data_IF_766274190457
#
_entry.id   IF_766274190457
#
_cell.length_a   1.000
_cell.length_b   1.000
_cell.length_c   1.000
_cell.angle_alpha   90.00
_cell.angle_beta   90.00
_cell.angle_gamma   90.00
#
_symmetry.space_group_name_H-M   'P 1'
#
loop_
_entity.id
_entity.type
_entity.pdbx_description
1 polymer ?
#
# COMPACT_ATOMS: atom_id res chain seq x y z
N UNK A 1 -8.12 -24.72 -18.12
CA UNK A 1 -7.87 -23.86 -18.21
C UNK A 1 -6.86 -23.07 -18.02
N UNK A 2 -6.44 -22.43 -19.40
CA UNK A 2 -5.40 -22.00 -19.71
C UNK A 2 -4.97 -20.72 -18.83
N UNK A 3 -4.32 -20.08 -17.81
CA UNK A 3 -4.09 -19.12 -16.63
C UNK A 3 -3.12 -18.25 -17.54
N UNK A 4 -3.64 -17.11 -17.59
CA UNK A 4 -3.00 -15.62 -18.40
C UNK A 4 -1.51 -15.93 -17.46
N UNK A 5 -0.14 -15.27 -18.40
CA UNK A 5 1.06 -16.10 -18.41
C UNK A 5 1.32 -14.73 -18.24
N UNK A 6 2.59 -13.69 -17.80
CA UNK A 6 3.03 -12.86 -17.43
C UNK A 6 3.29 -11.80 -19.21
N UNK A 7 2.92 -12.15 -20.05
CA UNK A 7 2.50 -11.25 -20.89
C UNK A 7 1.33 -10.59 -21.72
N UNK A 8 0.59 -11.49 -21.02
CA UNK A 8 -1.10 -10.87 -21.19
C UNK A 8 -1.75 -10.21 -20.57
N UNK A 9 -1.93 -8.81 -20.36
CA UNK A 9 -2.09 -8.00 -19.35
C UNK A 9 -3.50 -7.95 -19.13
N UNK A 10 -4.32 -8.18 -18.17
CA UNK A 10 -5.63 -7.35 -17.50
C UNK A 10 -6.15 -6.35 -18.47
N UNK A 11 -7.57 -6.32 -18.71
CA UNK A 11 -7.87 -5.48 -19.75
C UNK A 11 -8.67 -3.76 -18.67
N UNK A 12 -8.70 -3.86 -18.08
CA UNK A 12 -10.00 -3.72 -16.88
C UNK A 12 -9.26 -2.90 -15.49
N UNK A 13 -8.01 -3.01 -15.13
CA UNK A 13 -7.26 -2.80 -13.87
C UNK A 13 -5.58 -3.14 -14.64
N UNK A 14 -4.65 -2.31 -13.61
CA UNK A 14 -3.60 -2.96 -13.88
C UNK A 14 -3.37 -3.85 -12.43
N UNK A 15 -2.22 -4.60 -12.31
CA UNK A 15 -1.19 -5.53 -11.12
C UNK A 15 -0.51 -5.44 -11.12
N UNK A 16 -0.23 -5.19 -9.22
CA UNK A 16 1.37 -5.01 -9.15
C UNK A 16 1.53 -5.61 -7.88
N UNK A 17 2.83 -6.17 -7.73
CA UNK A 17 3.10 -7.16 -6.51
C UNK A 17 4.28 -6.06 -5.66
N UNK A 18 3.83 -5.73 -4.11
CA UNK A 18 4.73 -5.19 -3.84
C UNK A 18 5.82 -5.93 -2.57
N UNK A 19 7.20 -5.58 -2.88
CA UNK A 19 8.32 -5.88 -2.66
C UNK A 19 8.65 -5.51 -1.34
N UNK A 20 8.96 -6.03 -0.46
CA UNK A 20 9.72 -5.11 1.03
C UNK A 20 10.76 -5.42 0.89
N UNK A 21 12.18 -4.49 1.77
CA UNK A 21 13.46 -4.43 1.70
C UNK A 21 14.01 -6.10 1.80
N UNK A 22 13.08 -6.71 2.99
CA UNK A 22 13.53 -7.93 2.87
C UNK A 22 12.93 -9.13 1.58
N UNK A 23 12.40 -9.01 1.07
CA UNK A 23 11.89 -9.73 -0.11
C UNK A 23 13.24 -9.02 -1.31
N UNK A 24 13.19 -8.13 -1.33
CA UNK A 24 14.42 -7.29 -2.39
C UNK A 24 15.78 -8.35 -1.75
N UNK A 25 16.20 -7.78 -0.37
CA UNK A 25 17.22 -8.79 -0.12
C UNK A 25 17.46 -10.29 -0.13
N UNK A 26 16.55 -10.61 -0.05
CA UNK A 26 16.35 -12.32 -0.65
C UNK A 26 16.57 -12.64 -2.03
N UNK A 27 16.37 -11.50 -2.99
CA UNK A 27 16.45 -11.37 -4.28
C UNK A 27 17.71 -11.71 -4.62
N UNK A 28 18.67 -11.09 -4.03
CA UNK A 28 20.22 -11.32 -4.27
C UNK A 28 20.69 -12.61 -4.07
N UNK A 29 19.83 -13.95 -4.15
CA UNK A 29 19.97 -15.51 -4.86
C UNK A 29 18.88 -15.54 -6.49
N UNK A 30 19.86 -15.43 -6.94
CA UNK A 30 19.52 -15.00 -8.43
C UNK A 30 18.75 -16.48 -8.66
N UNK A 31 18.73 -17.75 -8.01
CA UNK A 31 18.28 -18.83 -8.27
C UNK A 31 17.05 -19.06 -7.40
N UNK A 32 16.67 -18.26 -6.27
CA UNK A 32 15.45 -18.13 -5.65
C UNK A 32 14.68 -17.00 -5.86
N UNK A 33 15.18 -16.48 -6.92
CA UNK A 33 14.57 -15.39 -7.81
C UNK A 33 13.56 -15.72 -9.35
N UNK A 34 14.65 -16.26 -9.60
CA UNK A 34 13.96 -17.12 -10.82
C UNK A 34 12.72 -18.07 -10.38
N UNK A 35 12.91 -19.04 -9.53
CA UNK A 35 12.10 -20.04 -9.50
C UNK A 35 10.71 -19.59 -8.92
N UNK A 36 11.02 -18.36 -7.63
CA UNK A 36 9.95 -17.72 -7.26
C UNK A 36 9.17 -16.76 -7.87
N UNK A 37 9.93 -15.94 -8.94
CA UNK A 37 9.22 -15.67 -10.21
C UNK A 37 8.39 -16.00 -10.97
N UNK A 38 9.23 -16.99 -11.55
CA UNK A 38 8.22 -18.23 -11.85
C UNK A 38 7.20 -19.17 -11.36
N UNK A 39 6.51 -18.81 -10.53
CA UNK A 39 5.76 -19.46 -9.65
C UNK A 39 4.74 -18.62 -9.46
N UNK A 40 4.48 -17.14 -9.43
CA UNK A 40 3.87 -16.05 -9.18
C UNK A 40 3.61 -15.90 -10.78
N UNK A 41 4.81 -15.26 -11.67
CA UNK A 41 4.13 -15.37 -12.89
C UNK A 41 3.40 -16.71 -13.99
N UNK A 42 3.24 -18.12 -13.33
CA UNK A 42 2.36 -18.89 -13.92
C UNK A 42 0.88 -18.81 -13.16
N UNK A 43 1.06 -18.11 -12.08
CA UNK A 43 -0.49 -17.92 -11.72
C UNK A 43 -1.06 -16.82 -11.52
N UNK A 44 -0.58 -15.62 -11.77
CA UNK A 44 -1.42 -14.62 -12.42
C UNK A 44 -0.34 -13.41 -13.57
N UNK A 45 -0.76 -12.55 -13.93
CA UNK A 45 0.20 -11.52 -14.61
C UNK A 45 0.20 -10.53 -13.81
N UNK A 46 1.33 -9.86 -13.55
CA UNK A 46 1.41 -8.45 -12.94
C UNK A 46 2.15 -7.88 -14.17
N UNK A 47 1.82 -5.98 -13.95
CA UNK A 47 2.10 -5.37 -14.88
C UNK A 47 3.84 -4.66 -13.93
N UNK A 48 3.50 -4.35 -12.76
CA UNK A 48 4.62 -3.88 -11.72
C UNK A 48 4.81 -4.46 -11.05
N UNK A 49 6.01 -4.14 -10.46
CA UNK A 49 6.63 -4.07 -8.91
C UNK A 49 7.23 -2.85 -8.16
N UNK A 50 6.82 -2.56 -7.38
CA UNK A 50 6.73 -1.86 -6.07
C UNK A 50 8.39 -2.20 -5.68
N UNK A 51 9.77 -1.92 -5.52
CA UNK A 51 10.83 -2.75 -4.92
C UNK A 51 11.17 -1.58 -3.33
N UNK A 52 11.17 -2.05 -2.65
CA UNK A 52 11.52 -1.38 -1.22
C UNK A 52 12.66 -1.09 -1.17
N UNK A 53 13.08 0.59 -0.59
CA UNK A 53 14.26 0.63 -0.33
C UNK A 53 14.85 -0.11 0.82
N UNK A 54 14.15 0.52 1.82
CA UNK A 54 14.31 0.62 3.52
C UNK A 54 13.26 0.22 3.83
N UNK A 55 13.45 -0.96 5.32
CA UNK A 55 12.28 -1.51 5.71
C UNK A 55 13.55 -1.66 6.83
N UNK A 56 12.86 -1.33 8.37
CA UNK A 56 13.25 -1.77 9.75
C UNK A 56 14.58 -2.13 9.97
N UNK A 57 14.80 -0.04 9.72
CA UNK A 57 16.56 0.36 9.68
C UNK A 57 17.54 -0.42 8.68
N UNK A 58 16.71 -1.36 7.83
CA UNK A 58 17.59 -1.84 6.77
C UNK A 58 17.52 -1.26 5.39
N UNK A 59 18.59 -0.51 5.16
CA UNK A 59 18.92 -0.13 3.53
C UNK A 59 19.55 -0.38 2.55
N UNK A 60 18.69 -1.04 1.47
CA UNK A 60 18.74 -2.29 0.32
C UNK A 60 20.28 -1.27 -0.37
N UNK A 61 20.95 -2.32 -0.98
CA UNK A 61 22.45 -1.77 -1.86
C UNK A 61 21.79 -1.10 -2.76
N UNK A 62 22.65 -0.20 -3.60
CA UNK A 62 22.40 0.16 -4.94
C UNK A 62 22.55 -0.90 -5.94
N UNK A 63 23.78 -1.37 -5.36
CA UNK A 63 24.10 -2.74 -6.57
C UNK A 63 23.06 -3.85 -6.75
N UNK A 64 22.24 -4.25 -5.63
CA UNK A 64 21.67 -5.05 -5.61
C UNK A 64 20.08 -4.55 -6.40
N UNK A 65 19.89 -3.18 -5.71
CA UNK A 65 18.53 -2.86 -6.49
C UNK A 65 18.81 -2.70 -8.02
N UNK A 66 19.64 -2.17 -8.46
CA UNK A 66 20.14 -2.40 -9.96
C UNK A 66 20.18 -3.94 -10.46
N UNK A 67 20.18 -4.82 -9.64
CA UNK A 67 20.07 -6.30 -10.80
C UNK A 67 18.70 -6.46 -10.37
N UNK A 68 17.56 -6.76 -9.45
CA UNK A 68 16.25 -6.79 -9.27
C UNK A 68 15.80 -5.97 -10.13
N UNK A 69 16.06 -4.44 -10.27
CA UNK A 69 15.50 -4.46 -11.91
C UNK A 69 15.56 -4.77 -12.83
N UNK A 70 16.41 -4.60 -13.09
CA UNK A 70 17.00 -5.37 -14.29
C UNK A 70 15.98 -6.62 -14.68
N UNK A 71 16.13 -7.57 -13.93
CA UNK A 71 15.13 -8.85 -13.76
C UNK A 71 14.30 -8.73 -14.07
N UNK A 72 13.33 -7.75 -13.62
CA UNK A 72 12.06 -7.56 -13.63
C UNK A 72 11.48 -6.89 -14.90
N UNK A 73 12.46 -6.14 -15.44
CA UNK A 73 12.34 -4.89 -16.38
C UNK A 73 12.36 -5.78 -17.67
N UNK A 74 13.83 -6.88 -17.77
CA UNK A 74 14.29 -8.25 -18.37
C UNK A 74 12.77 -8.99 -19.57
N UNK A 75 11.94 -9.28 -18.30
CA UNK A 75 10.75 -9.76 -18.19
C UNK A 75 9.41 -8.98 -18.67
N UNK A 76 9.79 -7.54 -18.70
CA UNK A 76 8.26 -6.66 -19.26
C UNK A 76 7.56 -5.67 -18.10
N UNK A 77 8.24 -6.17 -16.93
CA UNK A 77 7.66 -5.96 -15.43
C UNK A 77 8.24 -4.57 -15.38
N UNK A 78 7.54 -3.09 -14.89
CA UNK A 78 8.16 -1.93 -15.13
C UNK A 78 8.41 -2.21 -13.59
N UNK A 79 8.88 -0.87 -13.10
CA UNK A 79 9.47 -1.25 -11.40
C UNK A 79 9.91 0.28 -11.09
N UNK A 80 9.04 0.38 -9.65
CA UNK A 80 8.72 1.68 -8.90
C UNK A 80 9.66 1.70 -7.66
N UNK A 81 9.84 2.47 -6.88
CA UNK A 81 10.70 2.51 -5.42
C UNK A 81 9.50 2.52 -4.88
N UNK A 82 9.45 1.91 -3.46
CA UNK A 82 8.95 1.66 -2.39
C UNK A 82 10.00 1.86 -1.00
N UNK A 83 8.71 2.79 -0.36
CA UNK A 83 9.71 3.46 1.45
C UNK A 83 8.77 3.11 2.27
N UNK A 84 9.30 1.63 3.48
CA UNK A 84 8.17 1.97 4.67
C UNK A 84 9.17 2.39 5.94
N UNK A 85 8.90 3.54 6.25
CA UNK A 85 9.42 4.06 7.29
C UNK A 85 9.70 3.85 8.81
N UNK A 86 9.33 2.35 9.05
CA UNK A 86 9.13 1.26 10.13
C UNK A 86 10.78 1.05 10.28
N UNK A 87 10.62 0.69 11.80
CA UNK A 87 12.02 0.73 12.34
C UNK A 87 12.53 -0.88 13.44
N UNK A 88 11.07 -1.67 13.25
CA UNK A 88 10.90 -2.69 14.28
C UNK A 88 10.49 -2.20 15.45
N UNK A 89 9.28 -3.04 15.82
CA UNK A 89 8.73 -2.99 17.08
C UNK A 89 7.59 -3.95 17.07
N UNK A 90 8.41 -5.71 16.53
CA UNK A 90 6.88 -6.46 16.70
C UNK A 90 5.43 -6.19 16.71
N UNK A 91 4.87 -6.28 17.77
CA UNK A 91 3.22 -5.81 17.84
C UNK A 91 3.14 -4.68 18.10
N UNK A 92 4.47 -3.78 18.53
CA UNK A 92 3.80 -2.22 18.64
C UNK A 92 4.10 -1.25 17.46
N UNK A 93 4.05 -1.69 16.50
CA UNK A 93 4.46 -0.95 14.55
C UNK A 93 5.22 0.15 14.94
N UNK A 94 6.07 0.54 15.36
CA UNK A 94 7.21 1.59 15.15
C UNK A 94 7.53 1.86 14.37
N UNK A 95 7.20 3.34 13.44
CA UNK A 95 8.07 4.46 12.64
C UNK A 95 8.83 4.75 13.16
N UNK A 96 9.90 5.44 12.25
CA UNK A 96 10.22 6.64 12.40
C UNK A 96 9.62 7.93 13.29
N UNK A 97 10.54 8.55 14.11
CA UNK A 97 10.12 9.28 14.75
C UNK A 97 10.82 10.81 14.33
N UNK A 98 9.35 11.40 13.83
CA UNK A 98 10.51 12.88 13.14
C UNK A 98 10.32 14.04 14.26
N UNK A 99 10.23 14.01 15.21
CA UNK A 99 10.79 14.63 16.52
C UNK A 99 12.26 14.49 16.63
N UNK A 100 13.15 13.10 16.40
CA UNK A 100 14.35 13.07 16.34
C UNK A 100 14.92 14.00 15.06
N UNK A 101 16.66 14.80 15.77
CA UNK A 101 16.84 14.73 13.91
C UNK A 101 17.31 14.04 12.83
N UNK A 102 17.73 12.59 14.11
CA UNK A 102 18.95 11.30 13.15
C UNK A 102 17.57 10.72 12.72
N UNK A 103 16.35 10.49 12.96
CA UNK A 103 14.97 10.14 12.20
C UNK A 103 15.05 11.03 10.70
N UNK A 104 14.85 11.96 10.61
CA UNK A 104 14.53 12.95 9.83
C UNK A 104 15.74 12.98 9.06
N UNK A 105 17.06 12.92 9.59
CA UNK A 105 18.12 12.95 8.58
C UNK A 105 18.28 11.29 7.61
N UNK A 106 17.85 10.61 8.16
CA UNK A 106 17.73 8.70 7.66
C UNK A 106 16.58 8.67 6.90
N UNK A 107 15.53 9.77 7.02
CA UNK A 107 14.19 9.64 6.05
C UNK A 107 14.81 10.48 4.75
N UNK A 108 15.85 11.91 4.93
CA UNK A 108 16.66 12.75 3.32
C UNK A 108 16.99 11.63 3.02
N UNK A 109 18.39 10.71 3.46
CA UNK A 109 18.86 9.58 2.75
C UNK A 109 18.29 8.90 2.22
N UNK A 110 17.49 8.55 3.06
CA UNK A 110 16.54 7.42 2.29
C UNK A 110 15.71 7.81 0.97
N UNK A 111 15.12 9.20 1.14
CA UNK A 111 14.14 9.67 -0.36
C UNK A 111 15.05 9.96 -1.18
N UNK A 112 16.24 10.28 -1.12
CA UNK A 112 17.24 10.92 -2.06
C UNK A 112 18.11 9.62 -2.36
N UNK A 113 18.20 8.42 -2.21
CA UNK A 113 18.78 6.81 -2.42
C UNK A 113 17.21 6.92 -3.71
N UNK A 114 15.88 6.61 -3.41
CA UNK A 114 15.08 6.22 -3.61
C UNK A 114 14.71 7.18 -5.17
N UNK A 115 14.85 8.20 -5.36
CA UNK A 115 14.48 9.57 -6.45
C UNK A 115 15.91 9.09 -7.03
N UNK A 116 17.23 8.79 -6.87
CA UNK A 116 18.08 8.12 -7.32
C UNK A 116 17.73 7.31 -8.48
N UNK A 117 16.86 6.66 -8.36
CA UNK A 117 16.73 4.85 -8.51
C UNK A 117 15.58 5.01 -9.21
N UNK A 118 14.58 5.93 -8.99
CA UNK A 118 12.80 5.71 -9.62
C UNK A 118 12.66 6.99 -10.24
N UNK A 119 11.85 6.91 -10.80
CA UNK A 119 10.69 8.04 -11.53
C UNK A 119 9.38 7.87 -10.58
N UNK A 120 9.19 7.07 -9.92
CA UNK A 120 7.84 6.76 -9.53
C UNK A 120 8.07 6.04 -7.77
N UNK A 121 7.40 6.74 -6.85
CA UNK A 121 8.21 6.54 -5.95
C UNK A 121 6.41 6.47 -4.59
N UNK A 122 5.95 5.21 -4.10
CA UNK A 122 5.34 5.00 -3.26
C UNK A 122 5.35 4.96 -1.45
N UNK A 123 5.05 5.74 -0.67
CA UNK A 123 5.46 5.84 0.50
C UNK A 123 4.19 4.42 1.43
N UNK A 124 5.19 3.79 2.24
CA UNK A 124 3.85 2.61 2.89
C UNK A 124 3.24 3.18 3.29
N UNK A 125 2.38 2.42 4.47
CA UNK A 125 1.49 2.95 5.14
C UNK A 125 1.84 3.07 6.70
N UNK A 126 3.36 2.67 6.82
CA UNK A 126 3.87 3.27 8.13
C UNK A 126 4.70 4.40 8.19
N UNK A 127 4.21 5.17 7.09
CA UNK A 127 4.66 6.86 6.90
C UNK A 127 3.85 7.44 8.20
N UNK A 128 3.15 7.35 9.25
CA UNK A 128 3.14 7.38 10.18
C UNK A 128 3.60 7.98 11.48
N UNK A 129 3.44 8.50 12.59
CA UNK A 129 4.20 8.72 13.62
C UNK A 129 3.36 8.00 15.22
N UNK A 130 3.39 7.01 15.44
CA UNK A 130 2.59 6.48 16.67
C UNK A 130 3.69 6.73 17.67
N UNK A 131 5.14 7.54 17.75
CA UNK A 131 5.71 7.52 18.33
C UNK A 131 5.41 8.82 19.81
N UNK A 132 5.75 8.89 21.45
CA UNK A 132 5.57 9.31 22.37
C UNK A 132 6.83 9.45 23.16
N UNK A 133 7.98 9.42 22.92
CA UNK A 133 9.59 9.62 23.18
C UNK A 133 9.45 11.21 24.04
N UNK A 134 10.74 11.69 24.90
CA UNK A 134 10.40 12.70 25.28
C UNK A 134 10.63 14.23 24.55
N UNK A 135 11.08 13.50 23.88
CA UNK A 135 11.52 14.91 22.34
C UNK A 135 10.29 14.76 21.55
N UNK A 136 9.25 13.92 21.90
CA UNK A 136 7.89 14.15 21.05
C UNK A 136 6.90 14.49 21.85
N UNK A 137 6.94 15.17 23.19
CA UNK A 137 6.75 15.15 24.23
C UNK A 137 6.88 16.85 25.04
N UNK A 138 8.21 17.09 24.50
CA UNK A 138 8.54 18.61 24.27
C UNK A 138 8.20 19.35 22.82
N UNK A 139 8.08 18.25 21.94
CA UNK A 139 8.03 19.24 20.51
C UNK A 139 6.57 19.37 20.75
N UNK A 140 5.54 18.83 21.36
CA UNK A 140 3.84 18.45 21.34
C UNK A 140 3.60 19.87 22.18
N UNK A 141 4.25 20.29 23.17
CA UNK A 141 3.98 21.19 24.32
C UNK A 141 2.42 21.39 24.74
N UNK A 142 1.71 22.16 24.39
CA UNK A 142 0.35 22.65 24.87
C UNK A 142 -0.83 22.25 23.92
N UNK A 143 -0.10 21.73 22.68
CA UNK A 143 -1.29 21.07 21.51
C UNK A 143 -1.32 19.59 21.99
N UNK A 144 -2.64 19.72 21.32
CA UNK A 144 -3.26 17.98 21.36
C UNK A 144 -2.01 17.06 21.11
N UNK A 145 -2.57 15.64 21.25
CA UNK A 145 -1.51 14.96 20.20
C UNK A 145 -1.54 14.86 18.78
N UNK A 146 -2.94 14.73 18.29
CA UNK A 146 -3.45 15.10 16.96
C UNK A 146 -2.89 16.47 15.98
N UNK A 147 -3.34 17.21 16.85
CA UNK A 147 -3.09 18.80 16.42
C UNK A 147 -1.40 18.76 15.65
N UNK A 148 -0.52 18.05 16.97
CA UNK A 148 1.08 18.16 16.56
C UNK A 148 1.25 17.35 15.91
N UNK A 149 0.97 15.81 15.84
CA UNK A 149 0.67 14.86 14.51
C UNK A 149 0.98 15.47 13.17
N UNK A 150 -0.20 16.38 13.12
CA UNK A 150 -0.49 16.52 11.89
C UNK A 150 0.28 17.71 11.68
N UNK A 151 0.42 19.06 12.06
CA UNK A 151 1.56 19.43 11.82
C UNK A 151 3.05 19.13 11.87
N UNK A 152 3.44 18.04 12.45
CA UNK A 152 4.55 17.32 11.85
C UNK A 152 4.54 17.07 10.73
N UNK A 153 3.95 16.18 10.30
CA UNK A 153 3.88 15.51 9.26
C UNK A 153 3.32 16.15 8.26
N UNK A 154 2.63 16.79 7.99
CA UNK A 154 3.01 18.19 6.94
C UNK A 154 4.22 18.72 6.64
N UNK A 155 4.93 19.01 7.64
CA UNK A 155 6.27 19.64 7.85
C UNK A 155 7.23 18.62 7.19
N UNK A 156 7.27 17.18 7.84
CA UNK A 156 7.76 16.04 7.43
C UNK A 156 7.59 15.77 5.38
N UNK A 157 6.23 15.73 5.43
CA UNK A 157 5.64 15.55 3.48
C UNK A 157 6.58 16.37 2.91
N UNK A 158 6.34 17.89 3.15
CA UNK A 158 6.78 18.90 2.46
C UNK A 158 8.14 19.25 2.10
N UNK A 159 8.90 19.37 3.70
CA UNK A 159 9.75 19.61 3.63
C UNK A 159 10.90 18.37 3.38
N UNK A 160 10.79 17.36 4.20
CA UNK A 160 11.64 16.13 3.93
C UNK A 160 11.38 15.21 2.83
N UNK A 161 10.21 15.24 2.79
CA UNK A 161 9.82 13.84 1.61
C UNK A 161 9.69 14.68 0.26
N UNK A 162 8.99 15.98 -0.18
CA UNK A 162 8.94 16.19 -1.42
C UNK A 162 9.87 17.19 -1.85
N UNK A 163 10.06 17.74 -0.99
CA UNK A 163 11.59 18.60 -1.64
C UNK A 163 12.44 17.94 -2.08
N UNK A 164 13.23 16.84 -0.96
CA UNK A 164 14.01 16.07 -1.08
C UNK A 164 14.13 15.42 -2.63
N UNK A 165 12.96 14.63 -2.81
CA UNK A 165 13.12 13.68 -3.77
C UNK A 165 13.05 14.48 -5.64
N UNK A 166 12.41 15.92 -4.94
CA UNK A 166 12.38 16.92 -6.29
C UNK A 166 13.74 17.32 -6.26
N UNK A 167 14.85 17.59 -5.72
CA UNK A 167 16.48 18.05 -5.69
C UNK A 167 16.79 17.39 -6.25
N UNK A 168 16.59 15.55 -6.36
CA UNK A 168 17.56 14.50 -6.85
C UNK A 168 16.51 14.39 -7.98
N UNK A 169 15.41 14.22 -8.26
CA UNK A 169 14.70 14.24 -9.56
C UNK A 169 13.66 15.25 -9.71
N UNK A 170 13.63 16.11 -10.46
CA UNK A 170 12.42 17.09 -10.77
C UNK A 170 11.11 16.12 -11.05
N UNK A 171 11.13 15.30 -11.78
CA UNK A 171 10.22 14.82 -12.49
C UNK A 171 9.27 13.51 -11.94
N UNK A 172 10.27 13.26 -10.59
CA UNK A 172 9.80 12.51 -9.52
C UNK A 172 8.31 11.96 -9.23
N UNK A 173 7.38 11.28 -9.59
CA UNK A 173 6.33 10.63 -8.91
C UNK A 173 5.75 10.44 -7.81
N UNK A 174 5.30 11.24 -6.50
CA UNK A 174 5.10 10.55 -5.31
C UNK A 174 3.84 10.15 -5.12
N UNK A 175 3.64 8.88 -4.28
CA UNK A 175 2.13 8.84 -3.99
C UNK A 175 2.46 8.23 -2.35
N UNK A 176 1.52 8.71 -1.92
CA UNK A 176 1.12 8.72 -0.60
C UNK A 176 0.16 7.26 -0.35
N UNK A 177 0.43 6.11 0.50
CA UNK A 177 -0.50 4.95 0.41
C UNK A 177 -1.26 5.85 2.07
N UNK A 178 -2.39 5.68 2.50
CA UNK A 178 -3.27 5.43 2.93
C UNK A 178 -3.89 4.47 3.20
N UNK A 179 -3.61 4.11 4.93
CA UNK A 179 -3.72 2.81 5.42
C UNK A 179 -5.27 2.12 5.54
N UNK A 180 -5.82 1.17 5.33
CA UNK A 180 -7.14 1.04 5.64
C UNK A 180 -7.56 0.96 7.08
N UNK A 181 -7.45 1.96 7.92
CA UNK A 181 -7.94 2.75 9.07
C UNK A 181 -8.52 4.09 8.69
N UNK A 182 -9.13 4.27 7.57
CA UNK A 182 -9.83 5.41 7.17
C UNK A 182 -10.39 6.53 7.97
N UNK A 183 -11.07 6.03 9.50
CA UNK A 183 -11.32 6.75 10.41
C UNK A 183 -10.42 7.73 11.13
N UNK A 184 -9.45 7.01 11.66
CA UNK A 184 -7.92 7.19 12.52
C UNK A 184 -7.15 8.05 11.72
N UNK A 185 -6.93 8.48 11.06
CA UNK A 185 -5.79 8.67 9.85
C UNK A 185 -4.69 9.84 10.89
N UNK A 186 -5.89 11.16 11.26
CA UNK A 186 -5.46 12.69 11.84
C UNK A 186 -4.54 11.87 13.40
N UNK A 187 -5.07 10.56 14.00
CA UNK A 187 -4.55 10.56 15.23
C UNK A 187 -3.05 9.78 15.48
N UNK A 188 -2.27 9.29 13.84
CA UNK A 188 -1.74 9.13 13.62
C UNK A 188 -0.97 9.87 12.89
N UNK A 189 -1.26 11.24 12.44
CA UNK A 189 -0.38 11.72 11.24
C UNK A 189 -0.48 12.09 10.40
N UNK A 190 -1.73 11.30 9.46
CA UNK A 190 -1.39 11.18 8.31
C UNK A 190 -2.46 12.49 8.02
N UNK A 191 -2.43 13.57 7.29
CA UNK A 191 -3.15 14.42 7.15
C UNK A 191 -3.68 14.45 5.91
N UNK A 192 -4.93 13.85 5.54
CA UNK A 192 -5.74 13.91 4.35
C UNK A 192 -5.68 15.02 3.62
N UNK A 193 -6.23 15.93 3.92
CA UNK A 193 -6.74 16.98 3.18
C UNK A 193 -5.50 17.83 2.65
N UNK A 194 -4.33 17.88 3.53
CA UNK A 194 -2.68 18.63 3.00
C UNK A 194 -2.24 17.68 2.00
N UNK A 195 -1.93 16.39 2.45
CA UNK A 195 -0.91 15.44 2.03
C UNK A 195 -1.46 15.16 -0.11
N UNK A 196 -2.83 15.06 0.29
CA UNK A 196 -3.63 14.04 -0.95
C UNK A 196 -3.78 15.24 -1.89
N UNK A 197 -3.45 16.78 -1.62
CA UNK A 197 -2.39 17.97 -2.60
C UNK A 197 -1.66 17.90 -2.92
N UNK A 198 -0.58 17.80 -1.42
CA UNK A 198 1.05 17.41 -1.73
C UNK A 198 0.92 16.69 -2.93
N UNK A 199 1.00 15.41 -2.51
CA UNK A 199 1.72 14.20 -3.60
C UNK A 199 1.03 14.06 -4.82
N UNK A 200 1.04 13.59 -5.57
CA UNK A 200 1.25 13.76 -7.26
C UNK A 200 0.04 12.65 -7.46
N UNK A 201 0.18 11.53 -6.34
CA UNK A 201 -1.15 10.65 -6.57
C UNK A 201 -1.31 10.08 -4.94
N UNK A 202 -2.73 9.19 -4.88
CA UNK A 202 -2.80 8.61 -3.44
C UNK A 202 -3.01 6.81 -3.28
N UNK A 203 -2.70 6.09 -2.54
CA UNK A 203 -3.04 5.31 -2.56
C UNK A 203 -3.85 4.69 -1.54
N UNK A 204 -4.41 3.48 -1.99
CA UNK A 204 -5.49 2.66 -1.17
C UNK A 204 -5.29 1.58 -0.24
N UNK A 205 -4.96 1.26 1.03
CA UNK A 205 -4.86 0.29 1.89
C UNK A 205 -6.42 -0.10 1.92
N UNK A 206 -6.55 -1.75 1.36
CA UNK A 206 -8.48 -1.90 1.17
C UNK A 206 -8.20 -2.85 1.48
N UNK A 207 -7.10 -3.44 2.74
CA UNK A 207 -7.20 -4.64 3.49
C UNK A 207 -8.10 -5.06 4.28
N UNK A 208 -8.73 -5.64 4.68
CA UNK A 208 -10.36 -5.91 6.11
C UNK A 208 -9.37 -6.54 6.67
N UNK A 209 -9.76 -7.05 7.97
CA UNK A 209 -10.13 -7.99 8.78
C UNK A 209 -11.08 -8.81 9.47
N UNK A 210 -10.78 -9.80 10.84
CA UNK A 210 -12.38 -10.03 11.34
C UNK A 210 -12.87 -9.11 11.86
N UNK A 211 -13.88 -8.41 11.86
CA UNK A 211 -14.42 -7.56 13.06
C UNK A 211 -14.50 -7.74 14.17
N UNK A 212 -14.71 -8.92 14.50
CA UNK A 212 -14.99 -9.66 16.24
C UNK A 212 -13.29 -9.75 16.90
N UNK A 213 -12.43 -10.56 16.28
CA UNK A 213 -11.75 -11.11 16.67
C UNK A 213 -10.09 -10.58 16.27
N UNK A 214 -9.86 -9.23 15.57
CA UNK A 214 -8.91 -8.63 15.68
C UNK A 214 -8.98 -6.99 15.81
N UNK A 215 -7.85 -6.85 16.53
CA UNK A 215 -7.76 -5.14 17.05
C UNK A 215 -8.41 -3.79 16.57
N UNK A 216 -8.01 -4.47 15.20
CA UNK A 216 -8.71 -2.89 14.46
C UNK A 216 -10.08 -3.26 14.19
N UNK A 217 -11.04 -3.90 14.61
CA UNK A 217 -12.30 -4.01 14.16
C UNK A 217 -12.69 -3.85 12.88
N UNK A 218 -11.82 -3.64 11.59
CA UNK A 218 -12.20 -3.65 10.24
C UNK A 218 -13.68 -4.17 9.52
N UNK A 219 -14.37 -3.79 8.96
CA UNK A 219 -15.51 -4.26 8.16
C UNK A 219 -15.46 -4.85 6.96
N UNK A 220 -16.19 -5.44 6.47
CA UNK A 220 -15.93 -6.57 5.44
C UNK A 220 -16.00 -5.87 4.04
N UNK A 221 -17.16 -5.12 3.91
CA UNK A 221 -17.43 -3.62 2.75
C UNK A 221 -16.34 -2.54 2.87
N UNK A 222 -15.57 -2.59 3.99
CA UNK A 222 -14.54 -1.34 3.93
C UNK A 222 -13.48 -1.58 2.44
N UNK A 223 -12.87 -2.83 2.12
CA UNK A 223 -12.19 -2.70 0.96
C UNK A 223 -13.33 -1.83 -0.13
N UNK A 224 -14.28 -1.92 -0.19
CA UNK A 224 -14.93 -1.12 -1.20
C UNK A 224 -15.13 0.33 -1.00
N UNK A 225 -15.34 0.15 0.42
CA UNK A 225 -15.91 2.32 0.32
C UNK A 225 -14.95 2.63 0.87
N UNK A 226 -13.43 2.52 1.31
CA UNK A 226 -12.46 2.81 1.31
C UNK A 226 -12.01 3.44 0.07
N UNK A 227 -11.86 3.02 -0.52
CA UNK A 227 -11.32 2.95 -2.03
C UNK A 227 -12.19 4.08 -2.78
N UNK A 228 -13.37 3.91 -2.56
CA UNK A 228 -14.83 4.99 -2.54
C UNK A 228 -14.47 6.25 -2.51
N UNK A 229 -14.17 6.12 -1.17
CA UNK A 229 -13.75 7.55 -0.24
C UNK A 229 -12.50 8.29 -0.93
N UNK A 230 -11.48 7.45 -0.99
CA UNK A 230 -10.33 8.23 -1.64
C UNK A 230 -10.25 8.15 -2.79
N UNK A 231 -11.34 7.85 -3.78
CA UNK A 231 -11.26 8.50 -5.37
C UNK A 231 -12.24 9.48 -5.05
N UNK A 232 -13.00 9.82 -4.13
CA UNK A 232 -13.63 11.17 -3.90
C UNK A 232 -13.00 11.97 -3.28
N UNK A 233 -11.76 11.65 -2.39
CA UNK A 233 -10.64 12.75 -1.76
C UNK A 233 -9.73 13.32 -3.01
N UNK A 234 -9.40 12.37 -4.25
CA UNK A 234 -8.50 13.20 -5.01
C UNK A 234 -9.15 12.44 -6.51
N UNK A 235 -10.00 12.85 -7.21
CA UNK A 235 -10.59 12.61 -8.40
C UNK A 235 -9.82 12.51 -9.60
N UNK A 236 -9.52 10.73 -10.17
CA UNK A 236 -8.67 10.67 -10.77
C UNK A 236 -7.34 10.15 -10.34
N UNK A 237 -6.80 11.01 -9.61
CA UNK A 237 -5.45 10.70 -8.70
C UNK A 237 -5.29 9.60 -7.18
N UNK A 238 -6.26 8.80 -7.79
CA UNK A 238 -6.24 7.56 -6.24
C UNK A 238 -5.35 6.76 -7.71
N UNK A 239 -4.02 5.89 -7.40
CA UNK A 239 -3.48 5.08 -8.24
C UNK A 239 -4.08 3.79 -8.54
N UNK A 240 -4.53 3.65 -6.96
CA UNK A 240 -5.22 1.94 -6.48
C UNK A 240 -5.22 1.71 -5.28
N UNK A 241 -5.79 0.42 -5.31
CA UNK A 241 -5.75 -0.03 -3.69
C UNK A 241 -4.86 -1.21 -3.71
N UNK A 242 -4.65 -1.56 -2.58
CA UNK A 242 -3.43 -2.22 -1.99
C UNK A 242 -3.89 -3.57 -1.13
N UNK A 243 -3.83 -4.62 -1.06
CA UNK A 243 -4.12 -5.36 -0.45
C UNK A 243 -3.43 -6.85 0.26
N UNK A 244 -3.03 -7.24 1.57
CA UNK A 244 -2.46 -7.92 2.06
C UNK A 244 -3.18 -9.35 2.04
N UNK A 245 -2.22 -11.02 2.18
CA UNK A 245 -2.84 -11.69 2.73
C UNK A 245 -3.18 -12.12 4.26
N UNK A 246 -2.92 -10.95 5.45
CA UNK A 246 -2.36 -11.37 6.64
C UNK A 246 -4.10 -11.25 7.19
N UNK A 247 -4.04 -11.50 8.45
CA UNK A 247 -5.10 -11.80 9.50
C UNK A 247 -5.99 -12.14 8.47
N UNK A 248 -6.06 -12.80 7.86
CA UNK A 248 -7.62 -13.27 6.95
C UNK A 248 -7.72 -14.30 7.71
N UNK A 249 -8.93 -14.73 7.99
CA UNK A 249 -9.56 -16.16 8.56
C UNK A 249 -9.61 -17.49 7.75
N UNK A 250 -10.63 -16.87 6.18
CA UNK A 250 -10.24 -18.11 5.19
C UNK A 250 -9.47 -17.15 3.66
N UNK A 251 -9.15 -18.39 2.97
CA UNK A 251 -8.93 -17.81 1.83
C UNK A 251 -9.71 -16.66 0.83
N UNK A 252 -10.83 -17.01 1.48
CA UNK A 252 -12.31 -16.86 0.45
C UNK A 252 -12.11 -15.40 1.09
N UNK A 253 -11.74 -14.87 2.25
CA UNK A 253 -11.71 -13.29 2.82
C UNK A 253 -11.00 -12.78 2.43
N UNK A 254 -9.36 -13.47 1.64
CA UNK A 254 -8.66 -12.18 1.34
C UNK A 254 -8.69 -11.96 -0.46
N UNK A 255 -9.48 -13.54 -0.97
CA UNK A 255 -10.09 -12.51 -2.37
C UNK A 255 -11.30 -12.00 -2.22
N UNK A 256 -12.37 -11.53 -1.38
CA UNK A 256 -13.06 -10.96 -0.82
C UNK A 256 -12.56 -9.43 -1.24
N UNK A 257 -11.52 -9.02 -0.40
CA UNK A 257 -11.21 -7.77 -0.22
C UNK A 257 -10.63 -7.58 -1.66
N UNK A 258 -9.81 -8.12 -2.38
CA UNK A 258 -9.73 -8.70 -3.95
C UNK A 258 -10.79 -7.77 -5.01
N UNK A 259 -11.87 -8.81 -4.91
CA UNK A 259 -12.83 -8.36 -5.59
C UNK A 259 -13.65 -7.14 -5.11
N UNK A 260 -13.72 -6.47 -3.71
CA UNK A 260 -14.38 -5.64 -3.57
C UNK A 260 -13.55 -4.41 -3.81
N UNK A 261 -11.74 -4.20 -3.95
CA UNK A 261 -11.34 -3.21 -4.54
C UNK A 261 -11.22 -2.97 -5.83
N UNK A 262 -11.82 -4.36 -6.85
CA UNK A 262 -11.90 -4.29 -8.43
C UNK A 262 -13.37 -3.84 -8.18
N UNK A 263 -14.17 -4.15 -7.84
CA UNK A 263 -15.81 -3.86 -8.09
C UNK A 263 -15.90 -2.18 -7.54
N UNK A 264 -15.09 -1.24 -7.02
CA UNK A 264 -14.76 -0.12 -6.57
C UNK A 264 -14.05 0.81 -7.50
N UNK A 265 -13.78 0.49 -8.64
CA UNK A 265 -13.05 0.47 -9.52
C UNK A 265 -11.23 0.79 -9.35
N UNK A 266 -10.45 0.31 -8.52
CA UNK A 266 -9.19 0.39 -8.38
C UNK A 266 -8.80 0.36 -9.60
N UNK A 267 -7.43 1.45 -10.37
CA UNK A 267 -7.13 1.66 -11.34
C UNK A 267 -5.96 0.41 -11.66
N UNK A 268 -4.85 0.15 -10.29
CA UNK A 268 -4.18 -0.55 -9.65
C UNK A 268 -4.62 -1.62 -8.46
N UNK A 269 -4.80 -2.74 -8.27
CA UNK A 269 -4.61 -3.56 -7.29
C UNK A 269 -2.91 -4.30 -7.22
N UNK A 270 -2.57 -3.64 -6.24
CA UNK A 270 -0.91 -4.30 -5.69
C UNK A 270 -1.13 -5.30 -4.30
N UNK A 271 -0.74 -6.07 -4.47
CA UNK A 271 -0.34 -7.28 -3.75
C UNK A 271 0.94 -7.18 -2.74
N UNK A 272 0.45 -7.39 -1.54
CA UNK A 272 1.93 -7.11 -0.61
C UNK A 272 1.77 -8.57 0.14
N UNK A 273 3.09 -9.25 0.37
CA UNK A 273 4.10 -8.60 -0.35
C UNK A 273 4.33 -10.01 -0.98
N UNK A 274 5.69 -9.64 -2.11
CA UNK A 274 5.76 -10.98 -3.03
C UNK A 274 6.36 -11.99 -2.00
N UNK A 275 7.03 -12.09 -0.87
CA UNK A 275 6.98 -13.18 0.03
C UNK A 275 5.78 -13.69 0.68
N UNK A 276 5.28 -12.91 0.95
CA UNK A 276 3.56 -12.97 1.48
C UNK A 276 2.82 -13.88 0.17
N UNK A 277 3.18 -14.11 -1.13
CA UNK A 277 2.64 -14.92 -1.81
C UNK A 277 2.83 -15.81 -2.08
N UNK A 278 3.96 -16.43 -1.50
CA UNK A 278 5.14 -17.18 -1.59
C UNK A 278 5.14 -18.18 -0.28
N UNK A 279 5.52 -19.84 -0.44
CA UNK A 279 5.71 -20.61 0.54
C UNK A 279 7.09 -21.56 0.01
N UNK A 280 7.21 -22.19 0.90
CA UNK A 280 8.17 -23.14 0.73
C UNK A 280 7.89 -24.13 1.53
N UNK A 281 8.18 -25.56 0.48
CA UNK A 281 8.36 -27.30 0.62
C UNK A 281 9.62 -27.66 0.08
N UNK A 282 9.89 -28.62 0.97
CA UNK A 282 11.52 -29.01 1.03
C UNK A 282 10.99 -30.41 -0.27
N UNK A 283 11.45 -30.22 -1.04
CA UNK A 283 12.15 -31.44 -2.31
C UNK A 283 13.31 -31.90 -2.24
N UNK A 284 13.71 -32.96 -1.71
CA UNK A 284 14.86 -33.73 -2.08
C UNK A 284 16.25 -32.60 -0.92
N UNK A 285 15.78 -32.28 0.16
CA UNK A 285 16.40 -31.42 0.88
C UNK A 285 16.43 -29.94 0.34
N UNK A 286 16.29 -29.83 -1.21
CA UNK A 286 16.07 -28.45 -1.37
C UNK A 286 14.68 -27.70 -1.05
N UNK A 287 14.83 -26.35 -0.54
CA UNK A 287 13.77 -25.80 -0.19
C UNK A 287 12.97 -24.90 -1.86
N UNK A 288 12.21 -25.31 -1.95
CA UNK A 288 11.08 -24.64 -3.34
C UNK A 288 10.16 -24.47 -3.64
N UNK A 289 10.27 -22.76 -3.85
CA UNK A 289 9.36 -21.48 -3.52
C UNK A 289 7.76 -22.48 -4.16
N UNK A 290 6.87 -21.96 -3.57
CA UNK A 290 5.24 -22.50 -3.99
C UNK A 290 4.60 -21.07 -3.38
N UNK A 291 3.10 -21.63 -4.01
CA UNK A 291 2.19 -20.51 -3.72
C UNK A 291 0.71 -21.35 -3.25
N UNK A 292 0.03 -21.15 -2.36
CA UNK A 292 -1.70 -21.46 -2.46
C UNK A 292 -2.27 -20.19 -2.44
N UNK A 293 -1.74 -19.10 -2.51
CA UNK A 293 -2.88 -18.21 -2.68
C UNK A 293 -3.13 -17.39 -4.09
N UNK A 294 -1.43 -17.59 -4.35
CA UNK A 294 -1.33 -16.84 -6.24
C UNK A 294 -1.80 -17.50 -7.17
N UNK A 295 -2.42 -18.89 -7.35
CA UNK A 295 -3.25 -19.65 -8.24
C UNK A 295 -4.88 -18.60 -8.39
N UNK A 296 -5.27 -18.86 -6.94
CA UNK A 296 -6.62 -18.29 -6.60
C UNK A 296 -6.95 -16.78 -7.05
N UNK A 297 -5.61 -15.95 -6.37
CA UNK A 297 -5.81 -14.84 -7.12
C UNK A 297 -6.02 -14.69 -8.98
N UNK A 298 -5.11 -15.54 -9.37
CA UNK A 298 -4.89 -15.45 -10.64
C UNK A 298 -6.27 -15.56 -11.74
N UNK A 299 -6.79 -16.73 -10.44
CA UNK A 299 -8.33 -17.29 -11.37
C UNK A 299 -9.48 -15.95 -10.77
N UNK A 300 -9.43 -14.95 -10.00
CA UNK A 300 -10.29 -14.14 -9.59
C UNK A 300 -9.88 -12.98 -10.25
N UNK A 301 -8.39 -12.49 -10.35
CA UNK A 301 -8.27 -11.66 -11.35
C UNK A 301 -8.82 -11.83 -13.14
N UNK A 302 -8.93 -13.30 -13.24
CA UNK A 302 -9.40 -13.17 -14.67
C UNK A 302 -11.07 -13.47 -14.92
N UNK A 303 -11.53 -14.02 -13.57
CA UNK A 303 -13.43 -13.72 -13.15
C UNK A 303 -13.02 -12.10 -13.59
N UNK A 304 -13.00 -11.44 -12.74
CA UNK A 304 -12.82 -9.79 -12.01
C UNK A 304 -12.68 -9.27 -13.90
N UNK A 305 -11.94 -9.52 -14.36
CA UNK A 305 -11.53 -9.04 -16.03
C UNK A 305 -12.55 -8.73 -16.96
N UNK A 306 -13.01 -10.23 -16.56
CA UNK A 306 -14.10 -10.69 -17.66
C UNK A 306 -15.77 -9.85 -17.54
N UNK A 307 -15.38 -9.38 -15.90
CA UNK A 307 -16.71 -9.07 -15.38
C UNK A 307 -16.71 -7.34 -15.81
N UNK A 308 -15.72 -6.97 -15.04
CA UNK A 308 -15.69 -5.63 -14.49
C UNK A 308 -15.72 -4.37 -15.93
N UNK A 309 -14.83 -4.72 -16.56
CA UNK A 309 -14.93 -3.97 -18.04
C UNK A 309 -16.41 -3.70 -18.58
N UNK A 310 -17.34 -4.82 -18.08
CA UNK A 310 -18.70 -4.41 -18.69
C UNK A 310 -19.58 -4.04 -17.13
N UNK A 311 -19.37 -3.06 -16.42
CA UNK A 311 -20.04 -2.25 -15.45
C UNK A 311 -19.46 -0.93 -15.63
N UNK A 312 -20.81 -0.05 -15.31
CA UNK A 312 -20.65 1.49 -15.19
C UNK A 312 -19.68 2.05 -13.80
N UNK A 313 -19.46 3.03 -13.46
CA UNK A 313 -18.92 3.18 -12.47
C UNK A 313 -19.62 3.31 -11.37
N UNK A 314 -19.04 3.13 -10.01
CA UNK A 314 -19.63 3.25 -8.88
C UNK A 314 -20.63 4.28 -8.65
N UNK A 315 -22.02 4.11 -7.92
CA UNK A 315 -22.52 5.57 -7.64
C UNK A 315 -23.01 4.80 -6.53
N UNK A 316 -23.56 5.93 -5.55
CA UNK A 316 -24.38 5.53 -4.49
C UNK A 316 -25.59 6.75 -3.82
N UNK A 317 -25.51 6.73 -2.45
CA UNK A 317 -26.01 7.41 -1.78
C UNK A 317 -25.25 8.46 -0.89
N UNK A 318 -25.06 10.25 -1.24
CA UNK A 318 -23.53 10.64 -0.82
C UNK A 318 -24.18 10.71 0.58
N UNK A 319 -22.98 10.53 1.41
CA UNK A 319 -22.71 10.19 2.58
C UNK A 319 -21.03 11.39 2.87
N UNK A 320 -21.63 12.20 3.72
CA UNK A 320 -20.18 13.19 4.52
C UNK A 320 -19.53 12.64 5.23
N UNK A 321 -18.29 12.38 4.93
CA UNK A 321 -17.52 11.94 6.40
C UNK A 321 -16.39 13.16 5.85
N UNK A 322 -16.19 14.49 6.44
CA UNK A 322 -15.30 15.54 6.81
C UNK A 322 -13.31 14.74 7.01
N UNK A 323 -12.62 15.87 6.13
CA UNK A 323 -11.16 15.39 6.52
C UNK A 323 -11.28 15.13 8.15
N UNK A 324 -10.40 14.63 9.10
CA UNK A 324 -9.65 14.62 9.69
C UNK A 324 -11.20 14.21 10.98
N UNK A 325 -12.22 13.61 10.47
CA UNK A 325 -13.66 14.09 11.28
C UNK A 325 -13.45 12.34 12.19
N UNK A 326 -13.81 12.18 13.25
CA UNK A 326 -13.99 10.64 13.95
C UNK A 326 -15.19 10.48 14.63
N UNK A 327 -15.87 9.35 14.88
CA UNK A 327 -16.92 9.42 16.34
C UNK A 327 -18.01 8.55 15.54
N UNK A 328 -17.72 8.36 14.09
CA UNK A 328 -18.86 7.45 13.61
C UNK A 328 -18.07 6.19 13.38
N UNK A 329 -17.23 5.92 13.59
CA UNK A 329 -16.39 4.58 13.33
C UNK A 329 -17.13 3.55 12.21
N UNK A 330 -16.80 3.32 10.48
CA UNK A 330 -17.26 2.26 10.39
C UNK A 330 -18.57 2.57 10.43
N UNK A 331 -19.51 3.66 10.73
CA UNK A 331 -20.61 3.82 10.06
C UNK A 331 -21.49 3.52 8.49
N UNK A 332 -20.89 3.83 7.61
CA UNK A 332 -20.44 3.90 5.96
C UNK A 332 -20.47 2.54 5.67
N UNK A 333 -19.63 1.43 6.43
CA UNK A 333 -19.16 0.12 5.96
C UNK A 333 -20.48 -0.74 6.60
N UNK A 334 -20.87 -0.61 8.25
CA UNK A 334 -22.41 -0.90 8.36
C UNK A 334 -23.75 -0.57 7.46
N UNK A 335 -24.12 0.77 6.83
CA UNK A 335 -25.08 0.59 5.88
C UNK A 335 -24.40 0.11 4.62
N UNK A 336 -23.18 -0.04 4.05
CA UNK A 336 -22.68 -0.79 2.76
C UNK A 336 -23.00 -2.38 2.65
N UNK A 337 -22.83 -2.78 4.03
CA UNK A 337 -22.87 -4.44 4.70
C UNK A 337 -24.45 -4.92 4.37
N UNK A 338 -25.61 -3.68 4.82
CA UNK A 338 -27.29 -3.84 4.62
C UNK A 338 -27.59 -3.82 2.94
N UNK A 339 -26.95 -3.87 2.05
CA UNK A 339 -26.49 -3.38 0.48
C UNK A 339 -27.23 -2.40 0.24
N UNK A 340 -27.25 -1.06 0.91
CA UNK A 340 -27.37 0.56 0.65
C UNK A 340 -25.94 0.77 0.01
N UNK A 341 -25.56 1.20 -1.75
CA UNK A 341 -24.32 1.66 -1.71
C UNK A 341 -24.44 2.84 -1.11
N UNK A 342 -23.11 3.30 -0.52
CA UNK A 342 -23.09 4.60 0.21
C UNK A 342 -21.34 4.57 -0.53
N UNK A 343 -21.76 6.29 -0.75
CA UNK A 343 -20.29 7.01 -1.41
C UNK A 343 -19.96 7.94 -0.74
N UNK A 344 -18.73 7.63 -0.30
CA UNK A 344 -18.43 8.59 1.05
C UNK A 344 -17.72 9.53 -0.05
N UNK A 345 -17.73 11.16 0.73
CA UNK A 345 -17.39 12.14 0.40
C UNK A 345 -16.44 13.07 1.30
N UNK A 346 -15.11 13.19 1.28
CA UNK A 346 -14.92 14.76 2.07
C UNK A 346 -15.30 16.02 1.61
N UNK A 347 -16.63 16.09 1.29
CA UNK A 347 -17.16 17.47 1.36
C UNK A 347 -18.36 17.20 0.75
N UNK A 348 -19.35 18.28 1.46
CA UNK A 348 -20.57 18.33 1.43
C UNK A 348 -21.70 18.26 0.27
N UNK A 349 -22.21 17.27 -0.28
CA UNK A 349 -22.76 17.00 -1.19
C UNK A 349 -23.60 17.78 -2.29
#
# INVERSE_FOLDING_TARGET
MVMRSTGEKYRSFKTAVYCTAHDVNRMADSGWLEKSFNVLSKSFSFDKVYLETFRDNVLVSIDLMLKVKSFFKDRGVETSGGIATYLSGGFSFQSLCYSKSEDREKLREVVKLTAKLFDEIIFDDFFFINCKCEECVKAKGSRSWTEYRLRLMEDVAENIVVKTAREVNPSVKLIIKYPNWYDHYHYLGYSLDFESKLFDMIYTGTETRDPEYTHQHLQEYQSYSIMRYLENVKPGGNGGGWVDPYMRRTLDRYIEQIRLTIFAKAKEVTLFCYGSLLESVKQNGVSMPTSIVAPIVGRVFEDMDSLIGKLGQPYGVKSYKPFNSSGEDFLHNYIGMLGIPIEITPRFP
#
